data_IF_429282688171
#
_entry.id   IF_429282688171
#
_cell.length_a   1.000
_cell.length_b   1.000
_cell.length_c   1.000
_cell.angle_alpha   90.00
_cell.angle_beta   90.00
_cell.angle_gamma   90.00
#
_symmetry.space_group_name_H-M   'P 1'
#
loop_
_entity.id
_entity.type
_entity.pdbx_description
1 polymer ?
#
# COMPACT_ATOMS: atom_id res chain seq x y z
N UNK A 1 -9.54 39.59 -26.85
CA UNK A 1 -9.75 38.59 -27.29
C UNK A 1 -9.07 37.43 -26.22
N UNK A 2 -8.49 38.12 -25.51
CA UNK A 2 -7.63 37.33 -24.31
C UNK A 2 -8.49 37.02 -22.79
N UNK A 3 -9.86 38.02 -22.53
CA UNK A 3 -10.46 37.86 -21.45
C UNK A 3 -11.84 36.63 -21.95
N UNK A 4 -11.92 36.52 -22.70
CA UNK A 4 -13.22 34.96 -23.16
C UNK A 4 -12.56 33.78 -23.00
N UNK A 5 -11.03 33.85 -22.65
CA UNK A 5 -10.89 32.18 -22.84
C UNK A 5 -10.75 32.13 -21.01
N UNK A 6 -9.87 33.30 -20.38
CA UNK A 6 -10.47 33.02 -18.68
C UNK A 6 -11.90 33.38 -18.30
N UNK A 7 -12.83 33.67 -18.81
CA UNK A 7 -13.85 34.14 -17.87
C UNK A 7 -14.81 32.03 -18.56
N UNK A 8 -14.41 31.46 -19.92
CA UNK A 8 -14.71 30.51 -19.95
C UNK A 8 -13.94 29.56 -19.26
N UNK A 9 -12.70 29.20 -19.08
CA UNK A 9 -12.09 28.61 -17.73
C UNK A 9 -12.61 28.60 -16.70
N UNK A 10 -13.55 29.60 -15.98
CA UNK A 10 -13.70 30.03 -15.33
C UNK A 10 -15.33 29.25 -14.76
N UNK A 11 -15.83 29.48 -15.51
CA UNK A 11 -17.19 29.10 -16.09
C UNK A 11 -17.50 27.50 -15.61
N UNK A 12 -16.26 26.75 -16.40
CA UNK A 12 -15.97 25.35 -16.55
C UNK A 12 -15.48 24.53 -15.18
N UNK A 13 -14.82 25.89 -14.53
CA UNK A 13 -14.07 25.05 -13.21
C UNK A 13 -15.85 25.46 -11.99
N UNK A 14 -16.03 26.46 -12.28
CA UNK A 14 -17.60 26.64 -11.15
C UNK A 14 -18.64 25.36 -11.55
N UNK A 15 -18.98 24.61 -12.98
CA UNK A 15 -19.70 23.61 -12.95
C UNK A 15 -19.50 22.75 -12.60
N UNK A 16 -17.53 21.99 -12.66
CA UNK A 16 -17.61 20.94 -12.13
C UNK A 16 -17.18 20.92 -10.81
N UNK A 17 -17.54 21.53 -9.76
CA UNK A 17 -17.97 21.80 -8.34
C UNK A 17 -19.33 21.06 -7.44
N UNK A 18 -20.13 21.05 -8.60
CA UNK A 18 -20.98 20.36 -8.23
C UNK A 18 -21.70 18.82 -8.70
N UNK A 19 -21.16 18.25 -9.40
CA UNK A 19 -21.00 16.74 -10.03
C UNK A 19 -20.31 15.92 -9.43
N UNK A 20 -19.54 16.40 -7.59
CA UNK A 20 -18.44 15.41 -7.26
C UNK A 20 -19.50 14.80 -6.05
N UNK A 21 -20.81 14.95 -5.76
CA UNK A 21 -21.24 14.15 -4.41
C UNK A 21 -21.33 12.65 -5.15
N UNK A 22 -20.34 12.58 -5.66
CA UNK A 22 -20.00 10.48 -5.38
C UNK A 22 -20.46 10.20 -4.06
N UNK A 23 -21.33 9.60 -3.83
CA UNK A 23 -21.65 8.88 -2.70
C UNK A 23 -20.56 8.27 -2.51
N UNK A 24 -19.50 8.65 -0.86
CA UNK A 24 -18.99 7.49 -0.17
C UNK A 24 -19.58 6.68 -0.31
N UNK A 25 -19.28 5.88 -1.10
CA UNK A 25 -20.04 4.09 -1.27
C UNK A 25 -19.30 3.99 0.13
N UNK A 26 -20.75 3.56 1.09
CA UNK A 26 -20.53 2.76 2.11
C UNK A 26 -19.87 1.43 1.77
N UNK A 27 -18.29 1.42 2.43
CA UNK A 27 -17.69 0.50 2.89
C UNK A 27 -19.27 -0.34 3.36
N UNK A 28 -20.25 -1.22 2.73
CA UNK A 28 -20.77 -1.96 3.88
C UNK A 28 -20.10 -2.78 4.53
N UNK A 29 -19.34 -2.73 5.36
CA UNK A 29 -19.01 -3.43 6.62
C UNK A 29 -20.29 -4.17 6.76
N UNK A 30 -20.82 -5.17 6.44
CA UNK A 30 -22.17 -5.61 6.81
C UNK A 30 -20.99 -6.22 8.33
N UNK A 31 -22.18 -5.63 9.40
CA UNK A 31 -22.07 -5.76 10.78
C UNK A 31 -22.73 -6.91 10.49
N UNK A 32 -22.33 -7.89 10.57
CA UNK A 32 -22.52 -9.35 10.84
C UNK A 32 -23.01 -9.46 12.37
N UNK A 33 -23.76 -9.17 12.90
CA UNK A 33 -24.25 -9.49 14.42
C UNK A 33 -23.32 -10.48 14.44
N UNK A 34 -22.25 -10.18 15.69
CA UNK A 34 -21.35 -11.12 16.33
C UNK A 34 -22.27 -12.41 16.92
N UNK A 35 -22.33 -13.44 16.08
CA UNK A 35 -22.56 -14.87 16.83
C UNK A 35 -21.03 -14.61 17.22
N UNK A 36 -20.65 -15.31 18.58
CA UNK A 36 -19.49 -15.56 19.44
C UNK A 36 -19.18 -16.91 18.26
N UNK A 37 -17.82 -15.90 17.69
CA UNK A 37 -17.20 -16.27 16.59
C UNK A 37 -15.92 -16.82 17.54
N UNK A 38 -15.84 -18.35 17.14
CA UNK A 38 -14.76 -18.79 17.78
C UNK A 38 -13.02 -18.36 17.48
N UNK A 39 -13.17 -17.33 16.66
CA UNK A 39 -11.72 -16.42 16.19
C UNK A 39 -11.00 -15.96 17.19
N UNK A 40 -9.84 -16.24 17.35
CA UNK A 40 -9.03 -15.59 18.44
C UNK A 40 -9.11 -14.10 18.43
N UNK A 41 -8.82 -13.31 19.43
CA UNK A 41 -8.41 -12.08 19.26
C UNK A 41 -7.53 -11.51 18.31
N UNK A 42 -5.94 -12.36 18.51
CA UNK A 42 -4.76 -12.82 17.61
C UNK A 42 -5.15 -12.50 16.31
N UNK A 43 -6.11 -13.53 15.51
CA UNK A 43 -5.99 -13.80 14.81
C UNK A 43 -5.95 -12.99 13.55
N UNK A 44 -5.27 -12.90 12.32
CA UNK A 44 -5.08 -11.45 11.70
C UNK A 44 -5.31 -12.38 10.49
N UNK A 45 -6.10 -11.74 9.06
CA UNK A 45 -6.26 -12.71 8.16
C UNK A 45 -5.24 -10.63 6.68
N UNK A 46 -3.91 -11.30 6.34
CA UNK A 46 -3.67 -10.67 5.65
C UNK A 46 -3.50 -10.86 4.18
N UNK A 47 -4.02 -9.85 3.45
CA UNK A 47 -3.99 -9.57 2.13
C UNK A 47 -2.74 -8.77 0.85
N UNK A 48 -2.29 -9.47 0.30
CA UNK A 48 -1.34 -8.80 -0.92
C UNK A 48 -1.60 -8.34 -1.75
N UNK A 49 -1.76 -6.48 -2.08
CA UNK A 49 -1.89 -5.66 -3.10
C UNK A 49 -1.41 -5.82 -3.75
N UNK A 50 -1.29 -6.53 -5.18
CA UNK A 50 0.01 -6.39 -6.08
C UNK A 50 0.07 -4.60 -6.79
N UNK A 51 -1.29 -3.96 -7.33
CA UNK A 51 -0.49 -3.29 -7.91
C UNK A 51 -0.73 -2.16 -6.96
N UNK A 52 -0.58 -1.82 -5.73
CA UNK A 52 -0.51 -0.65 -4.91
C UNK A 52 0.63 -0.88 -3.74
N UNK A 53 1.25 -2.28 -4.06
CA UNK A 53 2.43 -3.00 -3.28
C UNK A 53 2.18 -2.48 -2.28
N UNK A 54 0.86 -3.44 -1.50
CA UNK A 54 1.14 -2.88 0.48
C UNK A 54 0.42 -4.55 0.81
N UNK A 55 0.21 -4.67 1.92
CA UNK A 55 -0.25 -5.88 2.58
C UNK A 55 -1.64 -5.38 3.91
N UNK A 56 -2.42 -5.37 3.39
CA UNK A 56 -3.70 -4.79 3.92
C UNK A 56 -3.78 -6.32 5.05
N UNK A 57 -4.20 -5.49 6.37
CA UNK A 57 -4.26 -6.43 7.98
C UNK A 57 -6.09 -6.70 8.00
N UNK A 58 -6.81 -7.63 8.28
CA UNK A 58 -8.24 -7.63 8.38
C UNK A 58 -8.14 -8.10 9.85
N UNK A 59 -9.13 -7.55 10.89
CA UNK A 59 -9.66 -8.10 11.96
C UNK A 59 -10.86 -8.90 11.25
N UNK A 60 -10.82 -10.40 11.12
CA UNK A 60 -11.82 -11.58 10.77
C UNK A 60 -12.48 -11.44 11.83
N UNK A 61 -12.79 -10.89 13.20
CA UNK A 61 -13.92 -10.83 14.04
C UNK A 61 -15.20 -9.65 13.35
N UNK A 62 -14.26 -8.62 13.08
CA UNK A 62 -15.36 -7.61 12.96
C UNK A 62 -15.24 -7.06 11.37
N UNK A 63 -14.63 -7.89 10.67
CA UNK A 63 -14.56 -7.95 9.21
C UNK A 63 -13.92 -5.91 8.74
N UNK A 64 -13.15 -5.73 9.67
CA UNK A 64 -12.54 -4.35 8.95
C UNK A 64 -11.04 -4.37 9.34
N UNK A 65 -10.57 -3.52 8.51
CA UNK A 65 -8.88 -3.08 7.63
C UNK A 65 -8.54 -2.45 9.11
N UNK A 66 -7.49 -3.30 9.78
CA UNK A 66 -7.21 -2.62 11.20
C UNK A 66 -5.71 -1.73 10.57
N UNK A 67 -5.29 -2.37 9.74
CA UNK A 67 -3.98 -1.47 8.87
C UNK A 67 -3.00 -1.84 7.53
N UNK A 68 -2.91 -0.88 6.72
CA UNK A 68 -2.06 -1.29 5.20
C UNK A 68 -0.44 -1.07 6.07
N UNK A 69 0.33 -1.96 5.74
CA UNK A 69 1.40 -2.16 5.79
C UNK A 69 2.27 -1.75 4.00
N UNK A 70 3.21 -0.88 4.29
CA UNK A 70 3.69 -0.17 2.82
C UNK A 70 4.59 -1.06 2.60
N UNK A 71 4.44 -1.70 1.12
CA UNK A 71 5.46 -2.30 0.40
C UNK A 71 6.28 -1.45 -0.61
N UNK A 72 5.65 -0.08 -0.36
CA UNK A 72 6.46 1.08 -1.64
C UNK A 72 8.25 1.54 -0.78
N UNK A 73 8.57 1.98 -1.70
CA UNK A 73 9.96 2.96 -1.41
C UNK A 73 9.56 4.98 -1.46
N UNK A 74 8.56 4.54 -2.30
CA UNK A 74 7.88 6.24 -2.43
C UNK A 74 8.12 7.35 -1.42
N UNK A 75 8.29 7.39 -0.47
CA UNK A 75 8.97 8.11 0.38
C UNK A 75 10.42 8.37 0.83
N UNK A 76 11.26 7.54 0.11
CA UNK A 76 12.44 7.58 0.35
C UNK A 76 13.47 8.45 -0.54
N UNK A 77 12.85 9.02 -1.75
CA UNK A 77 13.75 9.85 -2.69
C UNK A 77 13.27 11.49 -2.45
N UNK A 78 13.76 12.41 -2.04
CA UNK A 78 12.86 13.72 -1.83
C UNK A 78 12.82 14.41 -3.22
N UNK A 79 13.73 13.87 -4.03
CA UNK A 79 13.97 14.75 -5.68
C UNK A 79 13.15 14.36 -6.72
N UNK A 80 12.39 15.35 -7.24
CA UNK A 80 11.33 14.92 -8.63
C UNK A 80 12.49 13.97 -9.56
N UNK A 81 11.42 13.06 -10.36
CA UNK A 81 10.46 12.62 -10.09
C UNK A 81 9.99 12.15 -9.15
N UNK A 82 11.07 11.24 -8.43
CA UNK A 82 10.40 10.32 -7.53
C UNK A 82 9.64 9.99 -6.39
N UNK A 83 9.57 11.83 -5.44
CA UNK A 83 8.49 12.08 -4.69
C UNK A 83 7.49 11.46 -4.72
N UNK A 84 6.65 10.49 -4.06
CA UNK A 84 5.27 10.47 -4.19
C UNK A 84 5.19 10.29 -3.11
N UNK A 85 4.38 11.87 -2.49
CA UNK A 85 4.22 11.64 -0.74
C UNK A 85 2.75 10.82 -0.37
N UNK A 86 3.22 9.73 0.12
CA UNK A 86 1.99 8.69 0.62
C UNK A 86 0.97 9.09 2.14
N UNK A 87 1.90 9.53 2.95
CA UNK A 87 0.85 9.94 4.44
C UNK A 87 0.73 8.95 4.75
N UNK A 88 1.10 7.78 4.23
CA UNK A 88 0.42 6.40 4.76
C UNK A 88 -0.34 6.00 3.77
N UNK A 89 -0.98 6.48 3.29
CA UNK A 89 -2.17 6.31 2.13
C UNK A 89 -1.30 5.36 1.01
N UNK A 90 -1.46 4.36 0.48
CA UNK A 90 -1.37 3.84 -0.54
C UNK A 90 -1.85 3.64 -1.98
N UNK A 91 -1.05 4.44 -2.74
CA UNK A 91 -1.40 5.06 -3.75
C UNK A 91 -1.49 3.77 -5.10
N UNK A 92 -2.70 4.36 -5.44
CA UNK A 92 -3.33 2.70 -6.83
C UNK A 92 -2.37 3.33 -8.21
N UNK A 93 -1.11 2.94 -7.98
CA UNK A 93 -0.68 3.00 -9.17
C UNK A 93 0.29 2.21 -9.83
N UNK A 94 0.23 1.07 -10.51
CA UNK A 94 1.19 0.39 -11.14
C UNK A 94 1.92 0.69 -12.25
N UNK A 95 1.52 1.43 -12.87
CA UNK A 95 2.50 2.61 -13.54
C UNK A 95 3.96 3.01 -12.75
N UNK A 96 3.90 3.78 -11.26
CA UNK A 96 4.77 3.94 -10.60
C UNK A 96 5.75 2.88 -10.02
N UNK A 97 5.71 1.52 -9.65
CA UNK A 97 6.43 0.96 -9.19
C UNK A 97 7.12 -0.02 -10.51
N UNK A 98 7.01 -0.02 -11.66
CA UNK A 98 7.64 -0.47 -12.92
C UNK A 98 8.67 0.81 -13.64
N UNK A 99 8.56 2.10 -12.59
CA UNK A 99 9.41 2.81 -13.52
C UNK A 99 11.04 2.52 -13.21
N UNK A 100 11.95 3.05 -14.41
CA UNK A 100 13.11 2.67 -13.97
C UNK A 100 14.34 3.67 -12.70
N UNK A 101 14.19 2.98 -11.86
CA UNK A 101 14.85 3.48 -10.55
C UNK A 101 14.02 3.08 -9.61
N UNK A 102 12.78 2.56 -9.23
CA UNK A 102 12.04 1.85 -8.41
C UNK A 102 12.68 0.81 -7.28
N UNK A 103 13.22 1.44 -6.08
CA UNK A 103 13.55 0.41 -4.93
C UNK A 103 12.68 -0.05 -3.85
N UNK A 104 11.77 -0.55 -4.37
CA UNK A 104 10.65 -1.65 -3.36
C UNK A 104 10.13 -2.81 -3.63
N UNK A 105 9.36 -3.33 -3.30
CA UNK A 105 8.84 -4.50 -3.60
C UNK A 105 7.40 -4.08 -5.20
N UNK A 106 8.00 -4.93 -5.72
CA UNK A 106 7.56 -4.77 -7.30
C UNK A 106 6.60 -5.96 -7.44
N UNK A 107 5.25 -5.76 -7.49
CA UNK A 107 4.06 -6.85 -7.49
C UNK A 107 3.92 -7.74 -6.59
N UNK A 108 3.73 -6.91 -5.10
CA UNK A 108 3.43 -7.93 -4.29
C UNK A 108 2.48 -8.37 -4.17
N UNK A 109 2.98 -9.58 -4.50
CA UNK A 109 2.38 -11.43 -4.46
C UNK A 109 2.39 -12.06 -3.02
N UNK A 110 1.93 -13.48 -3.27
CA UNK A 110 1.60 -14.57 -2.34
C UNK A 110 2.43 -14.33 -0.93
N UNK A 111 1.78 -14.54 0.06
CA UNK A 111 2.00 -14.34 1.37
C UNK A 111 1.77 -15.71 2.23
N UNK A 112 2.60 -16.20 2.85
CA UNK A 112 3.09 -17.56 3.14
C UNK A 112 2.96 -17.36 4.38
N UNK A 113 2.45 -17.81 6.19
CA UNK A 113 2.56 -17.83 7.65
C UNK A 113 3.58 -18.90 7.72
N UNK A 114 4.65 -18.29 8.99
CA UNK A 114 5.32 -19.42 9.25
C UNK A 114 4.30 -20.56 9.99
N UNK A 115 5.11 -21.67 10.54
CA UNK A 115 4.08 -22.57 11.12
C UNK A 115 3.55 -21.89 12.80
N UNK A 116 4.30 -21.42 13.29
CA UNK A 116 3.52 -20.48 14.48
C UNK A 116 3.05 -19.02 14.41
N UNK A 117 2.78 -18.84 13.32
CA UNK A 117 2.17 -17.39 12.51
C UNK A 117 2.50 -16.08 13.13
N UNK A 118 4.08 -15.76 13.55
CA UNK A 118 4.87 -14.75 13.99
C UNK A 118 4.91 -14.66 12.93
N UNK A 119 5.63 -14.84 12.14
CA UNK A 119 6.23 -14.09 10.80
C UNK A 119 5.32 -14.52 9.27
N UNK A 120 5.17 -13.72 8.44
CA UNK A 120 4.54 -14.15 7.21
C UNK A 120 5.90 -13.61 5.98
N UNK A 121 6.10 -14.35 4.67
CA UNK A 121 7.05 -14.10 3.79
C UNK A 121 6.26 -13.97 2.71
N UNK A 122 6.12 -12.24 2.15
CA UNK A 122 5.15 -12.01 0.81
C UNK A 122 6.69 -11.79 -0.18
N UNK A 123 6.17 -12.01 -1.65
CA UNK A 123 7.59 -11.83 -2.57
C UNK A 123 6.57 -10.67 -3.31
N UNK A 124 7.64 -10.18 -3.47
CA UNK A 124 7.98 -9.56 -4.28
C UNK A 124 8.03 -9.99 -6.10
N UNK A 125 7.71 -10.35 -6.59
CA UNK A 125 7.63 -11.02 -8.03
C UNK A 125 8.21 -10.30 -8.80
N UNK A 126 7.98 -9.14 -9.29
CA UNK A 126 8.89 -7.99 -10.51
C UNK A 126 10.03 -7.47 -9.93
N UNK A 127 10.00 -7.86 -8.26
CA UNK A 127 11.58 -7.46 -7.96
C UNK A 127 12.47 -8.41 -7.33
N UNK A 128 12.15 -9.77 -7.79
CA UNK A 128 12.98 -11.39 -7.34
C UNK A 128 13.17 -11.07 -5.75
N UNK A 129 12.56 -10.62 -4.88
CA UNK A 129 12.64 -10.50 -3.80
C UNK A 129 11.64 -11.10 -2.62
N UNK A 130 12.10 -11.64 -1.56
CA UNK A 130 10.73 -11.78 -0.40
C UNK A 130 11.23 -10.50 0.83
N UNK A 131 9.97 -10.55 0.76
CA UNK A 131 10.00 -9.74 2.13
C UNK A 131 9.31 -10.10 3.58
N UNK A 132 10.17 -10.00 4.82
CA UNK A 132 9.47 -10.58 5.88
C UNK A 132 9.00 -10.05 6.47
N UNK A 133 7.31 -10.24 7.24
CA UNK A 133 6.60 -9.68 8.18
C UNK A 133 6.83 -9.78 9.22
N UNK A 134 6.63 -9.16 10.04
CA UNK A 134 6.72 -9.59 11.66
C UNK A 134 4.99 -9.65 11.49
N UNK A 135 4.08 -10.58 11.67
CA UNK A 135 2.56 -10.40 12.00
C UNK A 135 1.88 -10.37 13.26
N UNK A 136 2.55 -10.17 14.15
CA UNK A 136 2.05 -9.51 15.31
C UNK A 136 2.21 -8.21 15.26
N UNK A 137 3.60 -7.63 14.93
CA UNK A 137 3.21 -6.25 15.26
C UNK A 137 2.97 -5.17 13.66
N UNK A 138 2.99 -6.22 12.88
CA UNK A 138 2.52 -5.68 11.78
C UNK A 138 3.08 -4.57 10.59
N UNK A 139 4.49 -5.54 10.89
CA UNK A 139 5.62 -4.31 10.29
C UNK A 139 6.85 -5.18 9.65
N UNK A 140 7.26 -4.62 8.26
CA UNK A 140 8.37 -5.15 7.96
C UNK A 140 9.60 -5.39 9.04
N UNK A 141 10.34 -6.48 8.80
CA UNK A 141 11.23 -6.72 9.20
C UNK A 141 13.17 -6.02 8.28
N UNK A 142 13.54 -5.48 8.99
CA UNK A 142 14.77 -4.86 8.55
C UNK A 142 14.48 -3.54 8.07
N UNK A 143 13.40 -3.11 8.38
CA UNK A 143 12.85 -1.93 7.93
C UNK A 143 13.67 -0.40 8.65
N UNK A 144 14.26 0.34 8.42
CA UNK A 144 15.09 1.55 9.03
C UNK A 144 14.00 2.70 9.14
N UNK A 145 14.71 3.53 10.30
CA UNK A 145 14.30 4.95 10.10
C UNK A 145 13.97 5.59 8.94
N UNK A 146 12.83 6.23 8.45
CA UNK A 146 13.30 7.71 7.70
C UNK A 146 13.86 8.45 7.88
N UNK A 147 14.63 9.44 7.39
CA UNK A 147 15.42 10.36 7.86
C UNK A 147 14.63 11.73 6.98
N UNK A 148 13.71 11.40 6.08
CA UNK A 148 12.72 11.87 5.92
C UNK A 148 11.17 12.14 6.53
N UNK A 149 10.86 11.67 7.69
CA UNK A 149 10.07 11.34 8.73
C UNK A 149 8.79 12.53 8.93
N UNK A 150 7.83 12.87 8.61
CA UNK A 150 6.88 14.06 8.56
C UNK A 150 5.92 13.57 8.55
N UNK A 151 4.69 14.16 9.00
CA UNK A 151 3.23 13.70 9.01
C UNK A 151 2.72 13.24 7.97
N UNK A 152 3.58 13.83 6.26
CA UNK A 152 2.78 13.20 5.11
C UNK A 152 4.17 12.25 4.53
N UNK A 153 4.45 10.81 5.19
CA UNK A 153 5.42 10.36 4.72
C UNK A 153 5.77 9.32 5.87
N UNK A 154 5.94 7.97 5.11
CA UNK A 154 6.29 6.69 6.46
C UNK A 154 6.94 6.65 7.17
N UNK A 155 7.10 6.41 8.36
CA UNK A 155 8.01 6.52 9.30
C UNK A 155 9.33 5.64 8.93
N UNK A 156 8.80 4.63 8.20
CA UNK A 156 10.22 3.86 8.28
C UNK A 156 10.51 3.65 6.74
N UNK A 157 11.67 3.46 6.47
CA UNK A 157 12.27 3.34 4.95
C UNK A 157 11.63 1.52 4.90
N UNK A 158 11.56 0.96 3.92
CA UNK A 158 11.49 -0.11 3.19
C UNK A 158 12.96 -0.78 3.17
N UNK A 159 13.19 -1.75 3.84
CA UNK A 159 14.33 -2.83 3.35
C UNK A 159 14.04 -3.11 2.14
N UNK A 160 14.99 -3.61 1.83
CA UNK A 160 15.46 -4.29 -0.03
C UNK A 160 15.25 -5.85 -0.22
N UNK A 161 14.40 -6.29 1.13
CA UNK A 161 14.30 -7.76 1.67
C UNK A 161 15.21 -8.49 0.90
N UNK A 162 14.66 -9.72 1.07
CA UNK A 162 15.79 -11.07 0.44
C UNK A 162 15.89 -11.31 -0.40
N UNK A 163 16.84 -11.28 -1.41
CA UNK A 163 17.05 -11.06 -2.79
C UNK A 163 17.21 -12.67 -3.03
N UNK A 164 16.31 -13.21 -3.83
CA UNK A 164 16.35 -15.19 -4.14
C UNK A 164 16.48 -15.23 -5.43
N UNK A 165 16.88 -14.44 -6.35
CA UNK A 165 17.32 -14.20 -7.79
C UNK A 165 16.67 -14.04 -8.87
N UNK A 166 17.18 -13.96 -9.87
CA UNK A 166 16.29 -13.36 -11.20
C UNK A 166 15.68 -14.35 -11.77
N UNK A 167 14.33 -14.38 -11.91
CA UNK A 167 13.86 -15.47 -13.05
C UNK A 167 14.64 -15.17 -14.33
N UNK A 168 15.13 -16.68 -14.85
CA UNK A 168 15.79 -16.95 -16.08
C UNK A 168 14.51 -16.42 -16.81
N UNK A 169 14.34 -15.32 -17.36
CA UNK A 169 13.47 -15.57 -18.76
C UNK A 169 14.56 -15.82 -19.95
N UNK A 170 14.05 -16.86 -20.15
CA UNK A 170 14.05 -17.59 -21.46
C UNK A 170 14.05 -16.34 -22.37
N UNK A 171 14.96 -16.34 -23.49
CA UNK A 171 14.92 -14.88 -24.61
C UNK A 171 13.43 -15.51 -25.83
#
# INVERSE_FOLDING_TARGET
MNEQRRDFLKATAALAATAGLARSGSVHAQASTQSDSPVPAQDRVFITNEDSNTLVVIDPRTNTVESTINLTSFDEDARPPFRFVTAGVAPTHAAMIHKPLYHGCIDAHGAVPSPDGRLLATSGRGSSNIYLIDAVNKRVIGNTPNPLASPATNPERLSSGILVGREPHEP
#
